data_IF_710982684181
#
_entry.id   IF_710982684181
#
_cell.length_a   1.000
_cell.length_b   1.000
_cell.length_c   1.000
_cell.angle_alpha   90.00
_cell.angle_beta   90.00
_cell.angle_gamma   90.00
#
_symmetry.space_group_name_H-M   'P 1'
#
loop_
_entity.id
_entity.type
_entity.pdbx_description
1 polymer ?
#
# COMPACT_ATOMS: atom_id res chain seq x y z
N UNK A 1 16.64 -58.26 -21.64
CA UNK A 1 17.59 -57.17 -21.06
C UNK A 1 17.02 -56.39 -20.12
N UNK A 2 17.10 -57.05 -18.53
CA UNK A 2 16.89 -55.59 -17.63
C UNK A 2 18.14 -54.75 -17.46
N UNK A 3 17.29 -53.81 -17.62
CA UNK A 3 17.29 -52.23 -17.26
C UNK A 3 18.18 -52.34 -16.19
N UNK A 4 19.96 -51.86 -16.12
CA UNK A 4 20.54 -51.98 -14.78
C UNK A 4 20.24 -50.74 -13.95
N UNK A 5 19.64 -50.92 -12.52
CA UNK A 5 18.91 -50.05 -11.77
C UNK A 5 19.58 -48.53 -11.20
N UNK A 6 21.24 -48.70 -11.90
CA UNK A 6 22.18 -47.40 -11.32
C UNK A 6 21.76 -46.55 -12.38
N UNK A 7 22.01 -47.00 -14.02
CA UNK A 7 21.34 -46.10 -14.84
C UNK A 7 19.87 -45.60 -15.03
N UNK A 8 18.85 -46.48 -14.08
CA UNK A 8 18.10 -45.71 -14.12
C UNK A 8 17.43 -44.82 -13.02
N UNK A 9 18.35 -45.12 -11.72
CA UNK A 9 18.58 -44.02 -10.93
C UNK A 9 19.50 -42.64 -11.01
N UNK A 10 20.70 -43.25 -11.80
CA UNK A 10 20.76 -41.90 -12.57
C UNK A 10 20.13 -40.72 -13.58
N UNK A 11 19.23 -41.17 -14.36
CA UNK A 11 18.37 -40.51 -15.14
C UNK A 11 17.00 -39.88 -14.42
N UNK A 12 16.84 -40.73 -13.20
CA UNK A 12 15.86 -40.06 -12.36
C UNK A 12 16.61 -39.10 -10.93
N UNK A 13 17.90 -38.93 -10.99
CA UNK A 13 18.55 -37.96 -10.77
C UNK A 13 18.78 -36.62 -11.36
N UNK A 14 19.18 -36.86 -12.34
CA UNK A 14 19.61 -35.92 -13.37
C UNK A 14 17.63 -35.28 -13.85
N UNK A 15 16.43 -36.28 -14.12
CA UNK A 15 15.63 -35.08 -14.73
C UNK A 15 14.76 -34.93 -13.65
N UNK A 16 15.06 -35.16 -12.84
CA UNK A 16 13.79 -34.92 -11.70
C UNK A 16 13.91 -33.59 -10.87
N UNK A 17 15.18 -32.95 -11.05
CA UNK A 17 15.28 -31.73 -10.82
C UNK A 17 14.21 -30.74 -11.35
N UNK A 18 14.96 -30.92 -12.99
CA UNK A 18 14.12 -30.26 -13.91
C UNK A 18 12.58 -30.77 -14.23
N UNK A 19 11.89 -31.18 -14.22
CA UNK A 19 10.54 -32.25 -14.17
C UNK A 19 10.08 -31.33 -13.02
N UNK A 20 10.59 -31.36 -11.82
CA UNK A 20 10.15 -30.58 -10.91
C UNK A 20 9.93 -29.30 -10.82
N UNK A 21 11.36 -28.92 -11.64
CA UNK A 21 11.02 -26.93 -11.61
C UNK A 21 10.34 -26.38 -12.42
N UNK A 22 10.24 -27.77 -13.69
CA UNK A 22 9.26 -27.28 -15.08
C UNK A 22 7.55 -27.58 -14.25
N UNK A 23 7.48 -28.28 -13.71
CA UNK A 23 5.88 -28.61 -12.64
C UNK A 23 5.57 -27.59 -11.74
N UNK A 24 6.74 -26.79 -11.26
CA UNK A 24 6.35 -26.18 -10.63
C UNK A 24 6.27 -24.60 -10.84
N UNK A 25 6.95 -24.28 -12.19
CA UNK A 25 6.94 -23.40 -12.90
C UNK A 25 5.06 -23.29 -13.81
N UNK A 26 4.62 -24.72 -14.13
CA UNK A 26 3.58 -25.41 -14.91
C UNK A 26 2.27 -24.91 -13.64
N UNK A 27 2.90 -25.27 -11.85
CA UNK A 27 1.25 -24.98 -11.36
C UNK A 27 1.78 -23.89 -10.96
N UNK A 28 2.93 -22.52 -10.54
CA UNK A 28 2.20 -21.29 -10.60
C UNK A 28 1.70 -20.82 -11.51
N UNK A 29 2.24 -20.91 -13.04
CA UNK A 29 1.36 -20.55 -13.80
C UNK A 29 0.12 -20.65 -14.27
N UNK A 30 -0.47 -21.91 -13.54
CA UNK A 30 -1.78 -22.43 -13.41
C UNK A 30 -2.69 -21.66 -12.28
N UNK A 31 -1.70 -21.84 -11.48
CA UNK A 31 -2.48 -20.80 -10.09
C UNK A 31 -2.31 -19.23 -10.51
N UNK A 32 -1.85 -18.68 -10.96
CA UNK A 32 -1.84 -17.17 -11.56
C UNK A 32 -3.47 -17.13 -12.10
N UNK A 33 -3.21 -18.30 -13.56
CA UNK A 33 -4.04 -18.10 -14.13
C UNK A 33 -5.28 -17.63 -13.74
N UNK A 34 -5.67 -19.34 -12.47
CA UNK A 34 -6.73 -19.50 -11.46
C UNK A 34 -7.20 -18.11 -11.14
N UNK A 35 -6.16 -17.57 -10.29
CA UNK A 35 -6.45 -16.47 -9.45
C UNK A 35 -7.04 -14.98 -9.94
N UNK A 36 -6.84 -14.84 -11.55
CA UNK A 36 -7.11 -13.57 -12.18
C UNK A 36 -9.05 -14.15 -12.30
N UNK A 37 -9.40 -13.08 -11.26
CA UNK A 37 -10.83 -13.32 -11.31
C UNK A 37 -11.91 -12.66 -11.93
N UNK A 38 -11.24 -12.31 -13.25
CA UNK A 38 -11.43 -11.66 -14.54
C UNK A 38 -12.01 -10.38 -14.22
N UNK A 39 -11.79 -9.59 -13.21
CA UNK A 39 -11.60 -8.06 -12.88
C UNK A 39 -10.98 -6.99 -13.76
N UNK A 40 -9.62 -7.68 -14.51
CA UNK A 40 -8.97 -7.53 -15.32
C UNK A 40 -8.96 -7.86 -16.92
N UNK A 41 -9.30 -7.37 -18.02
CA UNK A 41 -9.52 -8.45 -18.87
C UNK A 41 -7.45 -8.78 -19.24
N UNK A 42 -7.08 -10.15 -18.90
CA UNK A 42 -5.99 -10.24 -18.49
C UNK A 42 -5.09 -10.15 -19.61
N UNK A 43 -4.35 -9.82 -19.79
CA UNK A 43 -3.64 -9.39 -21.41
C UNK A 43 -2.10 -10.20 -20.28
N UNK A 44 -1.54 -11.02 -21.67
CA UNK A 44 0.09 -11.21 -21.36
C UNK A 44 0.92 -10.48 -20.44
N UNK A 45 1.17 -10.66 -19.34
CA UNK A 45 2.11 -10.03 -18.47
C UNK A 45 1.44 -8.93 -17.52
N UNK A 46 0.04 -9.39 -17.58
CA UNK A 46 -0.43 -8.94 -16.38
C UNK A 46 -0.58 -9.55 -14.71
N UNK A 47 -0.17 -9.21 -13.74
CA UNK A 47 -0.26 -9.51 -12.69
C UNK A 47 -1.45 -10.34 -11.70
N UNK A 48 -1.81 -10.94 -11.20
CA UNK A 48 -3.14 -11.10 -10.15
C UNK A 48 -3.93 -9.44 -9.31
N UNK A 49 -2.26 -8.67 -9.60
CA UNK A 49 -2.59 -7.93 -8.03
C UNK A 49 -2.65 -6.30 -9.25
N UNK A 50 -2.16 -6.28 -10.44
CA UNK A 50 -2.46 -5.14 -11.51
C UNK A 50 -2.31 -5.06 -12.89
N UNK A 51 -2.61 -4.47 -13.37
CA UNK A 51 -2.37 -4.39 -14.90
C UNK A 51 -1.22 -3.90 -15.50
N UNK A 52 -0.19 -4.30 -16.46
CA UNK A 52 0.91 -3.76 -16.96
C UNK A 52 0.68 -2.73 -17.64
N UNK A 53 1.53 -1.51 -17.28
CA UNK A 53 1.48 -0.65 -18.21
C UNK A 53 2.42 -0.92 -19.32
N UNK A 54 1.64 -0.53 -20.45
CA UNK A 54 2.82 -0.49 -21.80
C UNK A 54 2.84 0.68 -22.56
N UNK A 55 2.33 1.94 -22.14
CA UNK A 55 2.59 2.66 -22.77
C UNK A 55 3.37 4.34 -22.42
N UNK A 56 4.17 3.66 -21.38
CA UNK A 56 4.72 4.39 -20.51
C UNK A 56 5.85 5.28 -21.10
N UNK A 57 5.97 6.67 -21.04
CA UNK A 57 7.36 7.68 -21.41
C UNK A 57 8.61 6.50 -21.35
N UNK A 58 9.62 6.42 -22.45
CA UNK A 58 10.58 5.65 -22.45
C UNK A 58 11.75 5.60 -21.18
N UNK A 59 11.80 6.63 -20.49
CA UNK A 59 12.68 6.97 -19.51
C UNK A 59 11.82 6.40 -18.16
N UNK A 60 10.54 6.43 -18.39
CA UNK A 60 10.12 5.74 -16.74
C UNK A 60 10.00 3.92 -16.92
N UNK A 61 10.34 3.85 -18.29
CA UNK A 61 10.42 2.39 -18.85
C UNK A 61 12.18 1.97 -18.07
N UNK A 62 13.07 2.71 -18.46
CA UNK A 62 14.36 2.33 -17.89
C UNK A 62 14.61 2.83 -16.78
N UNK A 63 13.82 3.44 -16.06
CA UNK A 63 14.04 3.89 -14.80
C UNK A 63 13.95 3.14 -13.60
N UNK A 64 13.47 1.92 -13.56
CA UNK A 64 14.10 0.87 -13.24
C UNK A 64 14.92 -0.55 -13.18
N UNK A 65 15.64 -0.26 -14.00
CA UNK A 65 16.76 -0.95 -14.12
C UNK A 65 17.89 0.15 -13.79
N UNK A 66 17.85 1.42 -13.45
CA UNK A 66 18.98 2.36 -13.21
C UNK A 66 18.92 2.45 -11.51
N UNK A 67 17.05 2.44 -11.41
CA UNK A 67 16.96 2.68 -9.72
C UNK A 67 16.37 1.20 -9.42
N UNK A 68 17.23 0.55 -8.78
CA UNK A 68 16.94 -0.66 -8.47
C UNK A 68 16.22 -1.40 -7.44
N UNK A 69 16.40 -0.64 -6.07
CA UNK A 69 15.84 -0.62 -5.19
C UNK A 69 14.81 0.71 -4.43
N UNK A 70 13.76 0.35 -3.80
CA UNK A 70 13.16 1.23 -3.15
C UNK A 70 13.56 2.59 -2.43
N UNK A 71 14.79 2.33 -1.72
CA UNK A 71 15.31 3.12 -0.95
C UNK A 71 15.92 3.93 -1.71
N UNK A 72 16.83 3.45 -3.48
CA UNK A 72 17.74 4.14 -4.02
C UNK A 72 16.53 5.04 -4.81
N UNK A 73 15.15 4.89 -4.92
CA UNK A 73 14.36 5.54 -5.53
C UNK A 73 13.10 6.43 -4.67
N UNK A 74 13.61 6.59 -3.86
CA UNK A 74 13.09 7.43 -2.79
C UNK A 74 12.89 8.60 -2.94
N UNK A 75 12.09 9.48 -2.72
CA UNK A 75 11.87 10.84 -2.66
C UNK A 75 10.93 11.47 -0.92
N UNK A 76 11.59 12.10 -0.46
CA UNK A 76 11.04 12.82 0.84
C UNK A 76 10.05 13.82 0.78
N UNK A 77 8.75 13.82 0.84
CA UNK A 77 8.25 14.90 0.43
C UNK A 77 7.29 15.04 2.21
N UNK A 78 7.41 16.61 2.58
CA UNK A 78 7.04 17.48 4.00
C UNK A 78 5.79 18.50 3.73
N UNK A 79 4.89 18.33 4.23
CA UNK A 79 3.72 19.38 4.27
C UNK A 79 3.32 19.44 5.55
N UNK A 80 2.77 21.18 5.72
CA UNK A 80 1.66 20.77 7.03
C UNK A 80 0.21 21.58 6.84
N UNK A 81 -0.20 20.90 7.09
CA UNK A 81 -1.54 21.18 6.71
C UNK A 81 -2.46 21.84 7.82
N UNK A 82 -3.35 22.71 7.25
CA UNK A 82 -3.72 23.73 8.27
C UNK A 82 -5.07 22.62 8.28
N UNK A 83 -6.01 22.60 9.70
CA UNK A 83 -6.86 21.25 10.02
C UNK A 83 -8.04 21.94 10.45
N UNK A 84 -8.09 23.30 10.41
CA UNK A 84 -9.21 24.02 10.99
C UNK A 84 -10.62 23.50 10.21
N UNK A 85 -10.34 23.79 8.77
CA UNK A 85 -11.96 23.32 7.91
C UNK A 85 -12.18 21.68 8.28
N UNK A 86 -10.63 20.87 8.61
CA UNK A 86 -10.85 19.06 8.56
C UNK A 86 -11.58 19.47 10.25
N UNK A 87 -10.99 19.86 11.15
CA UNK A 87 -12.01 19.97 12.50
C UNK A 87 -13.28 20.05 12.58
N UNK A 88 -13.60 21.04 11.90
CA UNK A 88 -15.22 21.55 12.08
C UNK A 88 -15.85 20.54 11.27
N UNK A 89 -15.58 19.85 9.82
CA UNK A 89 -16.17 18.74 9.44
C UNK A 89 -16.00 17.40 10.42
N UNK A 90 -15.05 17.56 11.00
CA UNK A 90 -14.93 16.21 11.98
C UNK A 90 -16.12 16.20 13.18
N UNK A 91 -16.14 17.81 13.69
CA UNK A 91 -17.17 17.50 14.37
C UNK A 91 -18.63 17.78 13.78
N UNK A 92 -18.75 18.03 12.53
CA UNK A 92 -20.23 17.91 12.02
C UNK A 92 -20.88 16.52 12.26
N UNK A 93 -19.43 15.63 11.84
CA UNK A 93 -19.88 14.13 11.09
C UNK A 93 -20.30 13.68 12.89
N UNK A 94 -19.28 14.05 13.58
CA UNK A 94 -19.77 13.16 14.75
C UNK A 94 -21.51 13.56 15.07
N UNK A 95 -21.99 14.74 15.07
CA UNK A 95 -23.05 15.07 14.87
C UNK A 95 -23.91 13.73 14.14
N UNK A 96 -23.90 13.51 13.37
CA UNK A 96 -24.45 13.25 12.35
C UNK A 96 -24.74 11.80 12.86
N UNK A 97 -23.84 11.14 13.78
CA UNK A 97 -23.74 10.03 13.86
C UNK A 97 -22.44 9.00 13.89
N UNK A 98 -21.94 9.59 13.05
CA UNK A 98 -20.35 9.31 13.13
C UNK A 98 -19.65 8.85 14.32
N UNK A 99 -19.59 8.86 15.13
CA UNK A 99 -19.10 8.90 16.56
C UNK A 99 -17.59 9.18 16.85
N UNK A 100 -16.92 8.39 16.24
CA UNK A 100 -15.56 8.31 16.35
C UNK A 100 -14.74 8.86 14.78
N UNK A 101 -15.28 9.21 14.39
CA UNK A 101 -15.12 9.73 13.21
C UNK A 101 -13.69 11.22 13.45
N UNK A 102 -12.89 10.87 12.66
CA UNK A 102 -11.56 11.24 13.22
C UNK A 102 -10.62 11.64 12.02
N UNK A 103 -9.75 12.32 12.15
CA UNK A 103 -8.66 12.92 11.12
C UNK A 103 -7.95 11.89 10.18
N UNK A 104 -7.64 10.38 10.77
CA UNK A 104 -7.76 9.61 9.88
C UNK A 104 -8.16 9.30 8.92
N UNK A 105 -9.57 9.22 9.11
CA UNK A 105 -10.79 8.94 7.99
C UNK A 105 -10.57 9.75 6.75
N UNK A 106 -10.33 11.34 7.44
CA UNK A 106 -10.38 12.54 6.58
C UNK A 106 -9.11 12.24 5.58
N UNK A 107 -8.28 12.00 6.10
CA UNK A 107 -6.89 11.54 4.99
C UNK A 107 -6.93 10.68 4.20
N UNK A 108 -7.58 9.55 4.92
CA UNK A 108 -7.91 8.08 3.89
C UNK A 108 -8.77 8.47 2.73
N UNK A 109 -9.84 9.20 3.32
CA UNK A 109 -10.88 9.36 2.07
C UNK A 109 -10.59 10.81 1.28
N UNK A 110 -9.39 12.11 1.95
CA UNK A 110 -8.91 13.23 0.86
C UNK A 110 -7.65 12.11 -0.07
N UNK A 111 -7.19 10.51 0.02
CA UNK A 111 -6.23 10.06 -0.87
C UNK A 111 -6.50 9.45 -1.31
N UNK A 112 -8.12 8.61 -1.55
CA UNK A 112 -8.77 7.78 -2.41
C UNK A 112 -9.84 8.99 -3.07
N UNK A 113 -9.90 10.24 -3.08
CA UNK A 113 -10.71 10.96 -3.69
C UNK A 113 -9.50 11.22 -4.41
N UNK A 114 -8.34 11.79 -4.22
CA UNK A 114 -6.68 12.10 -4.86
C UNK A 114 -6.72 10.94 -5.83
N UNK A 115 -6.93 9.35 -5.60
CA UNK A 115 -6.75 8.36 -6.87
C UNK A 115 -7.39 8.18 -7.42
N UNK A 116 -8.90 9.25 -7.98
CA UNK A 116 -9.57 9.47 -8.68
C UNK A 116 -9.45 10.23 -9.49
N UNK A 117 -8.81 11.11 -8.95
CA UNK A 117 -8.15 12.08 -10.25
C UNK A 117 -6.68 12.06 -10.77
N UNK A 118 -6.52 11.43 -9.80
CA UNK A 118 -4.59 10.78 -10.05
C UNK A 118 -4.23 9.64 -10.21
N UNK A 119 -4.66 8.53 -10.84
CA UNK A 119 -4.79 7.13 -11.00
C UNK A 119 -3.58 6.76 -11.03
N UNK A 120 -2.04 7.68 -11.23
CA UNK A 120 -0.85 6.72 -11.68
C UNK A 120 -0.36 6.92 -10.32
N UNK A 121 -1.24 7.46 -8.99
CA UNK A 121 -0.78 7.15 -7.42
C UNK A 121 -1.15 5.62 -7.12
N UNK A 122 -1.60 4.85 -7.56
CA UNK A 122 -2.30 3.18 -7.51
C UNK A 122 -1.14 2.65 -8.25
N UNK A 123 -0.38 3.37 -8.91
CA UNK A 123 0.65 2.65 -9.34
C UNK A 123 1.58 1.49 -8.64
N UNK A 124 2.45 0.37 -8.57
CA UNK A 124 2.96 -0.25 -8.41
C UNK A 124 4.29 -0.50 -9.06
N UNK A 125 5.70 -0.54 -8.43
CA UNK A 125 6.79 -1.39 -9.54
C UNK A 125 7.08 -2.72 -8.95
N UNK A 126 6.93 -3.72 -9.84
CA UNK A 126 7.22 -5.11 -9.72
C UNK A 126 7.95 -5.82 -11.11
N UNK A 127 8.86 -6.65 -10.98
CA UNK A 127 9.41 -7.11 -11.77
C UNK A 127 10.28 -6.34 -12.50
N UNK A 128 10.77 -5.02 -12.11
CA UNK A 128 11.28 -3.78 -12.48
C UNK A 128 10.44 -3.08 -13.91
N UNK A 129 9.02 -3.15 -13.98
CA UNK A 129 7.96 -2.92 -14.82
C UNK A 129 6.83 -2.52 -13.52
N UNK A 130 5.87 -1.24 -14.27
CA UNK A 130 5.42 -0.76 -13.87
C UNK A 130 3.91 -1.23 -13.77
N UNK A 131 2.65 -0.96 -13.05
CA UNK A 131 1.70 -1.83 -13.02
C UNK A 131 0.51 -0.87 -12.17
N UNK A 132 -0.24 -0.94 -12.74
CA UNK A 132 -1.65 -0.23 -12.16
C UNK A 132 -2.59 -1.22 -11.39
N UNK A 133 -2.91 -0.76 -10.17
CA UNK A 133 -4.37 -1.06 -9.11
C UNK A 133 -5.30 -1.34 -9.71
N UNK A 134 -5.64 -0.21 -10.74
CA UNK A 134 -6.75 0.32 -11.20
C UNK A 134 -7.82 0.97 -9.84
N UNK A 135 -8.84 0.15 -9.90
CA UNK A 135 -9.83 0.70 -8.81
C UNK A 135 -9.72 0.40 -7.47
N UNK A 136 -8.51 -0.87 -7.49
CA UNK A 136 -8.53 -1.63 -5.77
C UNK A 136 -7.33 -0.74 -5.52
N UNK A 137 -7.30 0.11 -4.35
CA UNK A 137 -7.05 0.73 -3.07
C UNK A 137 -6.44 0.10 -1.98
N UNK A 138 -5.45 -0.42 -2.27
CA UNK A 138 -5.05 -0.90 -0.97
C UNK A 138 -4.56 -0.24 -0.20
N UNK A 139 -5.09 0.35 1.14
CA UNK A 139 -4.59 0.81 1.92
C UNK A 139 -4.15 -0.17 3.18
N UNK A 140 -2.51 -0.11 3.62
CA UNK A 140 -2.09 -0.56 5.25
C UNK A 140 -2.09 0.23 6.28
N UNK A 141 -2.42 -0.30 7.09
CA UNK A 141 -2.31 0.36 8.69
C UNK A 141 -1.83 -0.24 9.54
N UNK A 142 -1.36 0.23 11.07
CA UNK A 142 -1.44 -0.05 12.37
C UNK A 142 -2.54 0.16 12.85
N UNK A 143 -2.97 -1.17 14.08
CA UNK A 143 -3.42 -0.92 15.43
C UNK A 143 -2.94 -1.48 16.07
N UNK A 144 -3.33 -0.76 17.40
CA UNK A 144 -3.14 -1.46 18.80
C UNK A 144 -4.20 -2.13 19.20
N UNK A 145 -4.48 -3.08 19.14
CA UNK A 145 -5.58 -4.30 20.16
C UNK A 145 -5.81 -3.38 21.57
N UNK A 146 -4.90 -3.27 22.30
CA UNK A 146 -4.53 -2.91 23.64
C UNK A 146 -3.55 -1.42 23.57
N UNK A 147 -4.54 -0.53 24.60
CA UNK A 147 -3.21 0.89 24.32
C UNK A 147 -2.69 0.50 25.88
N UNK A 148 -1.42 -0.53 25.53
CA UNK A 148 -0.14 -0.63 26.32
C UNK A 148 1.17 -0.44 25.57
N UNK A 149 2.01 -0.34 26.17
CA UNK A 149 3.68 -0.39 25.63
C UNK A 149 3.94 -1.63 24.96
N UNK A 150 3.40 -2.64 25.23
CA UNK A 150 4.22 -3.79 25.54
C UNK A 150 2.78 -4.57 24.48
N UNK A 151 1.88 -3.73 24.06
CA UNK A 151 0.95 -4.46 22.74
C UNK A 151 1.47 -4.48 21.61
N UNK A 152 1.71 -5.92 21.04
CA UNK A 152 2.02 -5.63 19.28
C UNK A 152 0.95 -4.95 18.81
N UNK A 153 1.62 -4.18 17.50
CA UNK A 153 1.16 -3.60 16.67
C UNK A 153 0.40 -4.44 15.88
N UNK A 154 -1.06 -4.85 15.68
CA UNK A 154 -1.90 -5.25 14.15
C UNK A 154 -1.92 -4.36 13.18
N UNK A 155 -1.27 -5.37 12.07
CA UNK A 155 -1.11 -4.33 10.48
C UNK A 155 -2.32 -5.27 10.03
N UNK A 156 -3.29 -4.51 9.15
CA UNK A 156 -4.08 -4.54 8.45
C UNK A 156 -4.75 -3.44 7.24
N UNK A 157 -4.95 -4.68 6.08
CA UNK A 157 -5.13 -3.89 5.28
C UNK A 157 -6.78 -3.47 4.74
N UNK A 158 -6.88 -2.53 4.32
CA UNK A 158 -8.47 -1.91 3.52
C UNK A 158 -8.28 -2.02 2.47
N UNK A 159 -9.23 -2.63 1.51
CA UNK A 159 -9.43 -2.50 -0.03
C UNK A 159 -10.61 -0.97 0.21
N UNK A 160 -10.36 0.04 -0.55
CA UNK A 160 -11.08 1.26 -0.76
C UNK A 160 -11.26 1.32 -2.35
N UNK A 161 -12.24 1.76 -3.01
CA UNK A 161 -12.22 1.95 -4.16
C UNK A 161 -12.13 3.90 -4.13
N UNK A 162 -12.05 4.38 -5.53
CA UNK A 162 -12.11 5.88 -5.86
C UNK A 162 -13.01 6.66 -5.76
N UNK A 163 -14.45 5.57 -5.83
CA UNK A 163 -15.99 5.97 -5.35
C UNK A 163 -16.30 6.56 -4.25
N UNK A 164 -15.08 5.57 -3.11
CA UNK A 164 -15.84 5.91 -1.86
C UNK A 164 -15.84 7.28 -1.22
N UNK A 165 -16.51 7.64 -0.32
CA UNK A 165 -17.25 9.21 0.00
C UNK A 165 -16.14 8.51 1.16
N UNK A 166 -16.44 9.84 2.31
CA UNK A 166 -15.88 10.20 3.66
C UNK A 166 -16.79 9.08 4.49
N UNK A 167 -17.80 8.76 4.14
CA UNK A 167 -18.76 8.09 5.11
C UNK A 167 -18.37 6.07 4.74
N UNK A 168 -18.10 5.88 3.39
CA UNK A 168 -17.50 4.62 3.19
C UNK A 168 -16.33 4.24 3.50
N UNK A 169 -15.59 5.34 3.58
CA UNK A 169 -14.23 5.01 4.28
C UNK A 169 -14.56 5.25 5.60
N UNK A 170 -15.16 5.62 6.58
CA UNK A 170 -15.48 5.33 7.85
C UNK A 170 -15.88 4.20 8.49
N UNK A 171 -16.99 3.54 7.69
CA UNK A 171 -17.60 2.45 7.81
C UNK A 171 -16.28 1.33 7.62
N UNK A 172 -15.58 1.19 6.37
CA UNK A 172 -14.66 0.05 5.91
C UNK A 172 -13.43 0.40 7.45
N UNK A 173 -13.02 1.56 7.69
CA UNK A 173 -11.93 1.60 8.25
C UNK A 173 -12.18 0.90 9.63
N UNK A 174 -13.67 1.37 10.29
CA UNK A 174 -14.15 0.70 11.71
C UNK A 174 -14.36 -0.48 11.60
N UNK A 175 -14.93 -1.37 10.45
CA UNK A 175 -15.45 -2.69 10.66
C UNK A 175 -13.95 -3.73 10.22
N UNK A 176 -12.72 -2.99 9.83
CA UNK A 176 -11.52 -3.64 9.71
C UNK A 176 -10.84 -3.45 11.29
N UNK A 177 -10.97 -2.00 11.98
CA UNK A 177 -10.89 -1.88 13.52
C UNK A 177 -10.99 -3.03 14.52
N UNK A 178 -12.81 -3.35 14.25
CA UNK A 178 -13.42 -3.93 15.13
C UNK A 178 -12.94 -5.69 14.62
N UNK A 179 -12.74 -6.29 13.29
CA UNK A 179 -12.18 -7.39 12.86
C UNK A 179 -11.10 -7.63 14.00
N UNK A 180 -10.13 -6.67 14.07
CA UNK A 180 -9.07 -6.80 14.60
C UNK A 180 -9.00 -7.23 15.92
N UNK A 181 -9.73 -6.07 16.78
CA UNK A 181 -10.29 -6.29 18.17
C UNK A 181 -10.96 -7.53 18.89
N UNK A 182 -11.28 -7.78 17.38
CA UNK A 182 -12.39 -9.07 17.93
C UNK A 182 -11.72 -10.39 17.49
N UNK A 183 -10.76 -10.51 17.06
CA UNK A 183 -9.82 -11.38 16.73
C UNK A 183 -8.83 -12.14 17.76
N UNK A 184 -8.59 -13.22 17.95
CA UNK A 184 -6.98 -13.95 18.36
C UNK A 184 -5.90 -13.21 18.24
N UNK A 185 -5.33 -12.94 20.06
CA UNK A 185 -4.08 -11.87 19.79
C UNK A 185 -2.99 -11.84 18.39
N UNK A 186 -3.19 -13.31 17.93
CA UNK A 186 -2.45 -13.35 16.50
C UNK A 186 -3.00 -12.84 15.26
N UNK A 187 -2.48 -11.79 14.23
CA UNK A 187 -2.81 -12.03 13.29
C UNK A 187 -2.68 -12.62 12.26
N UNK A 188 -3.13 -13.05 11.07
CA UNK A 188 -2.40 -14.09 10.11
C UNK A 188 -0.90 -13.43 9.77
N UNK A 189 -0.45 -12.07 9.79
CA UNK A 189 0.66 -11.87 9.28
C UNK A 189 1.24 -12.13 10.61
N UNK A 190 1.16 -11.92 12.23
CA UNK A 190 2.11 -12.56 13.49
C UNK A 190 1.91 -14.43 12.78
N UNK A 191 1.19 -14.93 12.39
CA UNK A 191 1.10 -16.60 12.63
C UNK A 191 2.17 -16.83 11.66
N UNK A 192 1.96 -16.13 10.45
CA UNK A 192 2.83 -16.38 9.16
C UNK A 192 4.60 -16.26 9.39
N UNK A 193 4.75 -14.75 10.59
CA UNK A 193 5.97 -14.55 10.61
C UNK A 193 6.21 -15.33 11.93
N UNK A 194 5.80 -15.89 12.85
CA UNK A 194 6.28 -16.85 13.93
C UNK A 194 6.41 -18.22 13.14
N UNK A 195 5.37 -18.62 11.90
CA UNK A 195 5.60 -20.19 11.18
C UNK A 195 7.23 -19.67 10.17
N UNK A 196 7.65 -18.52 9.86
CA UNK A 196 9.21 -17.89 9.59
C UNK A 196 9.92 -18.51 10.30
N UNK A 197 9.59 -17.75 11.35
CA UNK A 197 11.29 -17.98 12.62
C UNK A 197 11.66 -19.52 12.81
N UNK A 198 10.45 -20.59 13.04
CA UNK A 198 10.88 -21.66 12.85
C UNK A 198 11.81 -22.20 12.06
N UNK A 199 11.96 -21.75 11.48
CA UNK A 199 12.70 -22.32 9.70
C UNK A 199 14.29 -21.74 10.21
N UNK A 200 15.47 -22.31 9.94
CA UNK A 200 16.99 -22.06 9.70
C UNK A 200 16.77 -21.11 9.57
N UNK A 201 17.77 -20.31 9.38
CA UNK A 201 18.55 -18.80 8.88
C UNK A 201 18.88 -18.93 7.95
N UNK A 202 19.79 -20.38 7.21
CA UNK A 202 19.94 -20.25 5.83
C UNK A 202 18.70 -20.60 5.02
N UNK A 203 18.02 -21.66 5.50
CA UNK A 203 16.37 -22.09 4.71
C UNK A 203 15.78 -20.63 4.64
N UNK A 204 15.39 -20.09 5.92
CA UNK A 204 14.66 -18.74 5.72
C UNK A 204 15.11 -17.47 4.26
N UNK A 205 16.49 -17.25 4.86
CA UNK A 205 17.23 -16.66 3.51
C UNK A 205 16.70 -17.19 2.53
N UNK A 206 16.64 -18.30 2.20
CA UNK A 206 16.32 -19.23 0.68
C UNK A 206 14.83 -19.02 0.35
N UNK A 207 13.69 -18.88 1.48
CA UNK A 207 12.63 -18.95 1.28
C UNK A 207 12.09 -17.56 0.87
N UNK A 208 12.89 -16.43 1.56
CA UNK A 208 12.48 -14.79 1.45
C UNK A 208 13.17 -14.65 -0.46
N UNK A 209 14.41 -15.23 -0.82
CA UNK A 209 14.82 -14.98 -2.08
C UNK A 209 13.87 -15.82 -2.87
N UNK A 210 13.56 -16.75 -2.67
CA UNK A 210 12.18 -17.79 -3.31
C UNK A 210 10.80 -16.46 -3.81
N UNK A 211 10.29 -15.99 -2.49
CA UNK A 211 9.39 -15.34 -2.36
C UNK A 211 9.31 -13.83 -3.09
N UNK A 212 11.07 -13.70 -3.06
CA UNK A 212 11.02 -12.73 -3.85
C UNK A 212 10.52 -13.12 -5.59
N UNK A 213 11.85 -13.94 -6.19
CA UNK A 213 11.39 -14.42 -7.21
C UNK A 213 10.09 -14.80 -7.76
N UNK A 214 9.30 -15.32 -7.08
CA UNK A 214 7.77 -15.65 -7.27
C UNK A 214 6.93 -14.54 -7.83
N UNK A 215 7.77 -13.23 -6.79
CA UNK A 215 6.78 -11.96 -6.79
C UNK A 215 7.47 -11.22 -7.77
N UNK A 216 9.00 -11.08 -8.18
CA UNK A 216 9.32 -10.70 -9.61
C UNK A 216 8.68 -11.30 -10.52
N UNK A 217 7.82 -12.65 -10.73
CA UNK A 217 7.23 -13.05 -12.15
C UNK A 217 6.01 -12.99 -12.03
N UNK A 218 5.31 -12.47 -10.81
CA UNK A 218 4.20 -12.23 -10.86
C UNK A 218 3.51 -13.60 -10.54
N UNK A 219 4.61 -14.36 -9.82
CA UNK A 219 3.69 -15.90 -9.77
C UNK A 219 3.14 -16.29 -8.03
N UNK A 220 3.25 -15.08 -6.78
CA UNK A 220 3.03 -15.35 -5.49
C UNK A 220 1.52 -15.49 -5.57
N UNK A 221 1.27 -16.49 -4.77
CA UNK A 221 -0.02 -16.47 -4.53
C UNK A 221 -1.23 -15.44 -3.88
N UNK A 222 -2.36 -15.30 -4.16
CA UNK A 222 -3.30 -14.17 -3.52
C UNK A 222 -3.29 -14.34 -2.52
N UNK A 223 -3.56 -15.08 -1.65
CA UNK A 223 -3.69 -15.13 -0.28
C UNK A 223 -2.07 -14.47 0.86
N UNK A 224 -1.00 -14.49 -0.31
CA UNK A 224 0.05 -14.10 1.03
C UNK A 224 0.00 -12.42 -0.22
N UNK A 225 -0.08 -11.85 -0.95
CA UNK A 225 -0.43 -10.89 -1.65
C UNK A 225 -1.57 -10.33 -0.44
N UNK A 226 -2.07 -11.05 0.20
CA UNK A 226 -3.23 -9.98 0.87
C UNK A 226 -3.09 -10.01 2.04
N UNK A 227 -2.35 -10.84 2.95
CA UNK A 227 -1.99 -10.94 4.44
C UNK A 227 -0.35 -9.87 4.17
N UNK A 228 0.29 -9.84 3.11
CA UNK A 228 1.71 -8.88 3.23
C UNK A 228 1.38 -7.78 3.18
N UNK A 229 1.74 -7.21 4.52
CA UNK A 229 1.58 -5.55 4.61
C UNK A 229 3.19 -4.96 3.53
N UNK A 230 3.52 -5.53 3.17
CA UNK A 230 4.40 -4.98 1.83
C UNK A 230 3.99 -5.03 0.57
N UNK A 231 2.74 -5.65 0.22
CA UNK A 231 2.25 -5.06 -0.99
C UNK A 231 0.72 -4.72 -0.87
N UNK A 232 0.81 -3.63 -1.57
CA UNK A 232 -0.41 -2.58 -1.39
C UNK A 232 -0.15 -0.84 -1.98
N UNK A 233 -1.15 -0.14 -1.81
CA UNK A 233 -1.29 0.92 -2.38
C UNK A 233 -0.43 2.03 -1.90
N UNK A 234 -0.41 1.69 -0.57
CA UNK A 234 0.18 3.09 0.26
C UNK A 234 -0.05 2.42 2.01
N UNK A 235 0.70 2.88 2.48
CA UNK A 235 0.99 2.53 4.34
C UNK A 235 0.95 3.50 5.31
N UNK A 236 0.19 3.98 5.63
CA UNK A 236 -0.69 5.45 6.71
C UNK A 236 0.01 4.85 8.14
N UNK A 237 0.93 5.61 8.61
CA UNK A 237 0.68 5.66 10.21
C UNK A 237 0.44 7.16 10.61
N UNK A 238 -0.29 6.72 11.87
CA UNK A 238 -0.68 7.88 12.62
C UNK A 238 0.36 8.20 14.17
N UNK A 239 1.26 8.96 13.96
CA UNK A 239 1.96 9.39 14.95
C UNK A 239 1.40 10.27 16.10
N UNK A 240 0.29 11.14 15.78
CA UNK A 240 -0.47 11.45 16.53
C UNK A 240 -1.13 11.10 17.68
N UNK A 241 -1.65 9.82 17.55
CA UNK A 241 -1.69 8.77 18.80
C UNK A 241 -0.85 8.57 19.51
N UNK A 242 0.70 8.74 20.00
CA UNK A 242 2.06 8.93 20.49
C UNK A 242 2.23 9.94 21.14
N UNK A 243 1.66 11.50 20.32
CA UNK A 243 2.26 12.50 20.98
C UNK A 243 3.23 13.20 19.93
N UNK A 244 4.04 12.62 18.68
CA UNK A 244 5.32 13.20 18.05
C UNK A 244 4.93 13.44 16.90
N UNK A 245 6.25 14.21 16.55
CA UNK A 245 6.02 14.73 14.97
C UNK A 245 5.72 13.42 13.95
N UNK A 246 5.22 14.08 12.94
CA UNK A 246 5.73 12.63 11.60
C UNK A 246 6.97 12.32 11.62
N UNK A 247 7.11 11.26 11.03
CA UNK A 247 8.43 10.57 10.91
C UNK A 247 8.47 10.05 9.12
N UNK A 248 9.76 10.88 8.33
CA UNK A 248 9.89 9.81 7.63
C UNK A 248 10.27 8.14 7.55
N UNK A 249 9.13 7.15 7.33
CA UNK A 249 9.47 5.67 7.23
C UNK A 249 9.74 5.30 6.20
N UNK A 250 11.15 4.35 5.85
CA UNK A 250 11.75 4.20 4.84
C UNK A 250 10.66 2.98 4.09
N UNK A 251 10.49 2.87 2.77
CA UNK A 251 10.27 2.00 2.02
C UNK A 251 10.87 0.59 2.07
N UNK A 252 9.99 -0.04 1.78
CA UNK A 252 10.44 -1.93 1.88
C UNK A 252 10.92 -2.07 0.64
N UNK A 253 11.74 -2.91 0.42
CA UNK A 253 12.96 -3.53 -0.40
C UNK A 253 12.53 -4.86 -1.21
N UNK A 254 11.42 -5.61 0.09
CA UNK A 254 10.48 -6.34 -0.43
C UNK A 254 9.32 -5.95 -0.55
N UNK A 255 8.48 -6.82 -1.41
CA UNK A 255 7.27 -6.47 -1.99
C UNK A 255 6.81 -5.51 -2.87
N UNK A 256 5.51 -4.16 -3.13
CA UNK A 256 5.81 -3.50 -4.10
C UNK A 256 5.02 -2.01 -3.54
N UNK A 257 4.73 -1.83 -1.99
CA UNK A 257 4.39 -0.85 -1.11
C UNK A 257 5.16 0.38 -1.73
N UNK A 258 4.50 1.38 -2.76
CA UNK A 258 5.53 2.04 -3.47
C UNK A 258 5.39 3.88 -2.71
N UNK A 259 3.97 3.71 -1.87
CA UNK A 259 3.76 5.05 -0.74
C UNK A 259 3.99 4.64 0.89
N UNK A 260 4.45 5.44 1.38
CA UNK A 260 4.73 5.31 3.28
C UNK A 260 3.87 6.97 3.56
N UNK A 261 3.29 6.63 4.33
CA UNK A 261 2.80 7.87 4.77
C UNK A 261 2.46 8.15 6.09
N UNK A 262 2.98 9.21 6.69
CA UNK A 262 3.05 9.61 8.51
C UNK A 262 2.69 10.98 8.82
N UNK A 263 1.31 10.72 9.67
CA UNK A 263 1.14 12.26 10.32
C UNK A 263 1.53 12.29 11.53
N UNK A 264 1.77 13.47 11.75
CA UNK A 264 2.36 13.70 13.11
C UNK A 264 0.66 13.94 13.85
N UNK A 265 1.33 14.37 15.37
CA UNK A 265 0.23 15.29 16.27
C UNK A 265 -0.38 16.50 15.83
N UNK A 266 -1.12 16.72 16.34
CA UNK A 266 -1.77 18.23 16.15
C UNK A 266 -0.79 19.40 16.94
N UNK A 267 -0.75 20.29 16.47
CA UNK A 267 0.27 21.58 16.69
C UNK A 267 -0.61 22.71 16.35
N UNK A 268 -0.01 23.76 17.85
CA UNK A 268 -0.35 25.45 17.52
C UNK A 268 0.41 26.11 17.15
N UNK A 269 0.57 26.84 15.62
CA UNK A 269 1.28 27.97 15.77
C UNK A 269 0.52 29.27 15.49
N UNK A 270 1.34 30.48 16.24
CA UNK A 270 0.66 32.08 16.31
C UNK A 270 1.37 32.14 14.88
N UNK A 271 0.62 32.89 13.98
CA UNK A 271 1.31 33.42 12.72
C UNK A 271 0.59 35.11 13.27
N UNK A 272 1.53 35.84 12.14
CA UNK A 272 1.33 37.29 12.06
C UNK A 272 0.71 37.45 10.88
N UNK A 273 -0.45 38.03 10.27
CA UNK A 273 -0.89 37.98 9.47
C UNK A 273 -0.37 39.69 8.55
N UNK A 274 -0.56 40.14 7.73
CA UNK A 274 -0.54 41.26 6.96
C UNK A 274 -0.89 42.62 7.54
N UNK A 275 -1.62 42.35 8.05
CA UNK A 275 -2.05 43.58 9.01
C UNK A 275 -1.20 43.70 10.45
N UNK A 276 -0.16 42.93 10.60
CA UNK A 276 0.05 42.78 12.35
C UNK A 276 -0.86 41.38 12.58
N UNK A 277 -2.36 41.31 12.68
CA UNK A 277 -2.98 40.28 13.70
C UNK A 277 -2.52 39.74 13.86
N UNK A 278 -2.21 38.83 15.17
CA UNK A 278 -2.02 37.72 15.36
C UNK A 278 -3.09 36.51 15.95
N UNK A 279 -2.87 35.51 14.51
CA UNK A 279 -4.00 34.60 14.72
C UNK A 279 -3.09 32.83 15.43
N UNK A 280 -4.19 32.35 15.96
CA UNK A 280 -3.13 30.89 16.40
C UNK A 280 -4.12 30.03 15.14
N UNK A 281 -3.48 29.28 14.56
CA UNK A 281 -3.75 28.04 13.78
C UNK A 281 -3.14 26.56 13.93
N UNK A 282 -4.41 26.18 13.66
CA UNK A 282 -3.68 24.00 14.34
C UNK A 282 -3.42 23.82 12.83
N UNK A 283 -1.99 22.78 12.81
CA UNK A 283 -1.84 22.19 12.22
C UNK A 283 -1.46 20.41 12.46
N UNK A 284 -1.39 19.92 10.97
CA UNK A 284 -0.97 18.37 11.13
C UNK A 284 0.42 18.03 10.18
N UNK A 285 1.62 17.90 10.97
CA UNK A 285 2.74 17.82 9.75
C UNK A 285 2.63 16.23 9.09
N UNK A 286 2.89 16.54 7.71
CA UNK A 286 2.58 14.93 7.00
C UNK A 286 4.44 14.64 6.79
N UNK A 287 4.75 13.55 6.68
CA UNK A 287 5.59 13.36 6.19
C UNK A 287 5.08 11.86 4.76
N UNK A 288 6.02 12.00 3.43
CA UNK A 288 5.86 11.17 2.51
C UNK A 288 7.01 10.24 2.02
N UNK A 289 7.39 9.03 2.14
CA UNK A 289 8.46 8.16 1.27
C UNK A 289 7.40 7.75 0.04
N UNK A 290 8.29 8.00 -1.01
CA UNK A 290 7.78 7.95 -2.56
C UNK A 290 8.74 7.36 -3.37
N UNK A 291 8.11 6.60 -4.00
CA UNK A 291 8.81 5.40 -5.02
C UNK A 291 8.49 6.12 -6.29
N UNK A 292 9.91 7.00 -6.87
CA UNK A 292 10.13 7.87 -7.93
C UNK A 292 9.62 7.37 -9.16
N UNK A 293 9.57 5.77 -9.02
CA UNK A 293 9.65 5.00 -10.48
C UNK A 293 8.13 4.32 -11.13
N UNK A 294 7.56 5.04 -10.12
CA UNK A 294 5.72 5.19 -10.73
C UNK A 294 5.08 6.08 -11.06
N UNK A 295 5.69 7.51 -10.48
CA UNK A 295 5.43 8.61 -11.10
C UNK A 295 6.45 9.47 -11.05
N UNK A 296 6.83 10.85 -11.51
CA UNK A 296 7.83 11.52 -11.68
C UNK A 296 7.24 12.43 -10.53
N UNK A 297 8.23 13.78 -9.94
CA UNK A 297 8.11 14.34 -9.32
C UNK A 297 7.03 15.51 -9.35
N UNK A 298 7.00 16.37 -10.46
CA UNK A 298 5.48 16.70 -11.34
C UNK A 298 4.30 16.44 -10.73
N UNK A 299 3.75 15.33 -11.12
CA UNK A 299 3.07 13.92 -10.56
C UNK A 299 2.68 14.41 -9.47
N UNK A 300 3.67 13.88 -8.20
CA UNK A 300 3.59 14.11 -7.18
C UNK A 300 3.14 15.11 -6.54
N UNK A 301 3.88 16.29 -7.19
CA UNK A 301 3.65 18.15 -6.70
C UNK A 301 1.74 17.85 -6.73
N UNK A 302 1.42 17.61 -7.61
CA UNK A 302 0.28 17.84 -8.64
C UNK A 302 -0.64 17.22 -7.60
N UNK A 303 -0.83 15.46 -7.23
CA UNK A 303 -1.24 15.23 -5.91
C UNK A 303 -1.47 15.52 -4.91
N UNK A 304 -0.27 16.16 -4.15
CA UNK A 304 -0.20 16.13 -2.88
C UNK A 304 -0.94 18.10 -2.84
N UNK A 305 -0.73 18.81 -3.87
CA UNK A 305 -1.50 20.03 -4.12
C UNK A 305 -3.12 19.46 -4.07
N UNK A 306 -3.25 19.03 -4.57
CA UNK A 306 -5.09 18.10 -4.74
C UNK A 306 -5.13 17.97 -3.25
N UNK A 307 -5.15 16.95 -2.82
CA UNK A 307 -5.36 16.35 -1.47
C UNK A 307 -5.09 17.46 -0.28
N UNK A 308 -4.31 18.23 -0.53
CA UNK A 308 -4.22 19.75 0.79
C UNK A 308 -5.84 20.78 -0.01
N UNK A 309 -5.80 20.89 -1.06
CA UNK A 309 -6.99 21.02 -1.21
C UNK A 309 -8.47 20.49 -0.91
N UNK A 310 -8.12 19.15 -0.87
CA UNK A 310 -9.43 18.54 -0.27
C UNK A 310 -9.53 18.85 1.00
N UNK A 311 -8.48 18.64 2.11
CA UNK A 311 -8.10 19.07 3.23
C UNK A 311 -8.91 20.48 3.32
N UNK A 312 -8.75 21.31 3.20
CA UNK A 312 -9.29 22.63 3.40
C UNK A 312 -10.90 22.62 2.95
N UNK A 313 -11.17 21.79 1.96
CA UNK A 313 -12.24 21.85 1.41
C UNK A 313 -13.09 20.19 1.81
N UNK A 314 -13.28 19.83 2.72
CA UNK A 314 -13.59 17.89 3.07
C UNK A 314 -15.23 17.92 2.82
N UNK A 315 -15.92 18.75 2.82
CA UNK A 315 -17.65 18.90 2.34
C UNK A 315 -17.43 18.23 0.76
N UNK A 316 -16.64 18.36 -0.07
CA UNK A 316 -16.30 17.17 -1.09
C UNK A 316 -16.13 16.05 -1.24
N UNK A 317 -15.91 15.52 -0.25
CA UNK A 317 -15.81 14.11 0.35
C UNK A 317 -16.80 13.63 0.53
N UNK A 318 -18.01 14.15 0.52
CA UNK A 318 -19.47 13.66 1.28
C UNK A 318 -20.22 13.12 0.03
N UNK A 319 -19.51 13.48 -1.07
CA UNK A 319 -20.55 12.92 -2.42
C UNK A 319 -19.40 12.32 -2.79
N UNK A 320 -19.54 10.73 -4.00
CA UNK A 320 -18.50 10.73 -4.93
C UNK A 320 -18.02 11.03 -5.61
N UNK A 321 -16.54 11.14 -6.30
CA UNK A 321 -16.51 11.65 -7.31
C UNK A 321 -17.48 11.94 -8.72
N UNK A 322 -17.06 12.87 -9.09
CA UNK A 322 -17.91 13.84 -10.54
C UNK A 322 -17.34 12.84 -11.20
N UNK A 323 -16.13 11.90 -11.63
CA UNK A 323 -15.09 11.07 -12.77
C UNK A 323 -14.13 10.26 -11.80
N UNK A 324 -14.01 9.39 -12.27
CA UNK A 324 -12.77 8.20 -11.97
C UNK A 324 -12.04 8.50 -13.24
N UNK A 325 -10.75 8.99 -13.29
CA UNK A 325 -9.94 8.76 -14.38
C UNK A 325 -9.38 7.35 -14.32
N UNK A 326 -9.41 6.70 -15.53
CA UNK A 326 -8.64 5.50 -15.72
C UNK A 326 -7.14 5.75 -15.98
N UNK A 327 -5.90 5.39 -15.36
CA UNK A 327 -4.91 5.08 -15.83
C UNK A 327 -4.05 4.76 -17.27
N UNK A 328 -3.00 5.36 -17.75
CA UNK A 328 -2.24 4.84 -18.84
C UNK A 328 -2.84 3.20 -19.48
N UNK A 329 -2.94 2.76 -20.80
CA UNK A 329 -2.36 1.65 -20.66
C UNK A 329 -1.29 1.05 -21.19
#
# INVERSE_FOLDING_TARGET
>A
GSLDPQLVMNWVLYLAPDSLFLLGLILAVFATWIQNDGKYHATWGDRPDGRRLRTLYPMSQISPYIMVTRNSSTNFFSDSLEISAAERYIRQKRREGLTNFGLTHVLLAAYVRTVAKYPGLNRFLAGQKVYSRGEDIQSCMTAKKEMSADAPDSIFKLHLSPSDTAQDVYRKFNAAVDEIKDSPLDSDFDNTARALTLIPGVLLKFTVWLLRTLDYFGMLPKFLLEVSPFHGSVFFTSMGSLGIPAIYHHLYDFGNLPVFGAFGCKRRTNEVLADGTVVQRKYVDLKFCLDERIVDGFYYASVFKYMKRLMQHPDLLDQPPEEILRDID
#
